data_IF_297992801132
#
_entry.id   IF_297992801132
#
_cell.length_a   1.000
_cell.length_b   1.000
_cell.length_c   1.000
_cell.angle_alpha   90.00
_cell.angle_beta   90.00
_cell.angle_gamma   90.00
#
_symmetry.space_group_name_H-M   'P 1'
#
loop_
_entity.id
_entity.type
_entity.pdbx_description
1 polymer ?
#
# COMPACT_ATOMS: atom_id res chain seq x y z
N UNK A 1 -67.28 5.73 35.26
CA UNK A 1 -65.91 5.05 35.69
C UNK A 1 -65.22 4.76 34.75
N UNK A 2 -64.32 6.14 34.31
CA UNK A 2 -63.33 5.80 33.13
C UNK A 2 -61.97 5.50 33.81
N UNK A 3 -61.47 4.09 33.16
CA UNK A 3 -59.91 3.54 33.43
C UNK A 3 -59.43 4.34 32.76
N UNK A 4 -58.29 5.01 32.95
CA UNK A 4 -57.21 5.59 32.52
C UNK A 4 -55.48 4.67 32.71
N UNK A 5 -55.77 4.12 31.91
CA UNK A 5 -54.63 3.21 31.55
C UNK A 5 -52.77 4.09 31.40
N UNK A 6 -52.30 4.21 32.30
CA UNK A 6 -51.10 4.69 32.34
C UNK A 6 -49.85 3.97 31.47
N UNK A 7 -49.27 4.28 30.68
CA UNK A 7 -47.87 3.33 30.03
C UNK A 7 -47.12 3.25 31.04
N UNK A 8 -46.17 1.88 31.00
CA UNK A 8 -45.43 1.59 31.94
C UNK A 8 -43.82 2.28 31.77
N UNK A 9 -43.43 2.82 32.80
CA UNK A 9 -41.90 3.23 32.14
C UNK A 9 -41.08 2.46 31.48
N UNK A 10 -41.31 1.40 31.99
CA UNK A 10 -39.96 -0.24 31.77
C UNK A 10 -40.11 0.02 29.83
N UNK A 11 -41.54 0.26 29.22
CA UNK A 11 -41.54 -0.09 27.99
C UNK A 11 -40.93 0.96 27.29
N UNK A 12 -41.29 2.18 27.55
CA UNK A 12 -40.06 3.47 27.48
C UNK A 12 -39.19 3.51 27.20
N UNK A 13 -37.87 2.82 28.47
CA UNK A 13 -36.70 2.68 28.20
C UNK A 13 -36.05 1.37 27.28
N UNK A 14 -37.06 0.58 26.91
CA UNK A 14 -36.56 -0.75 26.06
C UNK A 14 -36.84 0.44 24.88
N UNK A 15 -37.33 0.75 24.15
CA UNK A 15 -37.44 1.35 22.84
C UNK A 15 -36.34 2.55 22.80
N UNK A 16 -35.86 3.38 23.74
CA UNK A 16 -35.01 4.25 24.20
C UNK A 16 -33.59 3.53 23.66
N UNK A 17 -32.93 2.70 24.44
CA UNK A 17 -32.08 1.59 24.37
C UNK A 17 -31.80 1.01 23.17
N UNK A 18 -33.02 0.28 22.54
CA UNK A 18 -32.59 0.10 21.10
C UNK A 18 -32.67 1.19 20.26
N UNK A 19 -32.86 1.84 20.33
CA UNK A 19 -32.65 3.21 19.66
C UNK A 19 -31.66 3.81 19.67
N UNK A 20 -30.55 4.02 20.69
CA UNK A 20 -28.93 3.54 20.89
C UNK A 20 -28.07 2.87 20.91
N UNK A 21 -28.66 1.65 20.64
CA UNK A 21 -27.57 0.26 19.79
C UNK A 21 -27.67 0.52 18.13
N UNK A 22 -28.69 1.26 17.84
CA UNK A 22 -28.80 1.29 16.15
C UNK A 22 -27.93 2.43 15.40
N UNK A 23 -27.68 3.36 16.44
CA UNK A 23 -26.35 4.44 16.28
C UNK A 23 -25.17 4.11 16.12
N UNK A 24 -24.46 3.29 17.41
CA UNK A 24 -23.28 2.88 16.93
C UNK A 24 -22.70 1.72 15.41
N UNK A 25 -23.55 1.94 14.43
CA UNK A 25 -23.13 1.17 13.21
C UNK A 25 -21.48 2.28 13.13
N UNK A 26 -20.51 1.43 13.59
CA UNK A 26 -19.22 2.02 13.64
C UNK A 26 -19.10 2.49 12.26
N UNK A 27 -18.95 3.85 12.20
CA UNK A 27 -18.52 4.19 10.13
C UNK A 27 -16.83 3.52 10.17
N UNK A 28 -17.46 2.85 8.89
CA UNK A 28 -16.49 2.01 8.47
C UNK A 28 -15.72 2.66 7.71
N UNK A 29 -14.20 2.48 8.33
CA UNK A 29 -13.06 3.37 8.35
C UNK A 29 -12.79 2.83 6.54
N UNK A 30 -12.07 3.85 6.43
CA UNK A 30 -11.24 3.70 4.98
C UNK A 30 -10.61 2.97 4.11
N UNK A 31 -9.80 2.29 5.59
CA UNK A 31 -9.10 1.16 5.22
C UNK A 31 -9.65 -0.37 5.11
N UNK A 32 -10.75 -0.41 5.99
CA UNK A 32 -11.86 -1.42 5.68
C UNK A 32 -12.43 -1.72 4.40
N UNK A 33 -12.84 -0.10 3.83
CA UNK A 33 -13.27 -0.38 2.28
C UNK A 33 -12.05 -0.82 1.55
N UNK A 34 -10.96 -0.06 1.83
CA UNK A 34 -9.48 -0.81 1.03
C UNK A 34 -9.69 -2.47 0.90
N UNK A 35 -9.61 -2.76 2.01
CA UNK A 35 -9.82 -4.20 2.67
C UNK A 35 -10.81 -5.59 2.01
N UNK A 36 -11.71 -4.70 1.71
CA UNK A 36 -13.03 -5.43 1.17
C UNK A 36 -12.97 -5.46 -0.45
N UNK A 37 -12.21 -4.04 -0.93
CA UNK A 37 -11.74 -3.81 -2.22
C UNK A 37 -11.05 -5.19 -2.71
N UNK A 38 -10.24 -5.06 -1.87
CA UNK A 38 -8.75 -5.94 -2.16
C UNK A 38 -9.25 -7.82 -1.91
N UNK A 39 -10.15 -8.19 -1.11
CA UNK A 39 -10.84 -9.38 -0.88
C UNK A 39 -11.65 -9.98 -1.62
N UNK A 40 -12.84 -9.11 -2.12
CA UNK A 40 -13.94 -9.26 -2.50
C UNK A 40 -14.64 -8.72 -3.86
N UNK A 41 -14.02 -7.58 -4.35
CA UNK A 41 -13.98 -6.72 -5.27
C UNK A 41 -13.20 -6.65 -6.38
N UNK A 42 -12.84 -7.71 -6.95
CA UNK A 42 -11.76 -8.19 -8.15
C UNK A 42 -12.25 -6.72 -9.19
N UNK A 43 -13.22 -6.91 -9.27
CA UNK A 43 -13.37 -5.74 -10.74
C UNK A 43 -13.22 -4.51 -10.42
N UNK A 44 -12.91 -3.94 -9.10
CA UNK A 44 -12.31 -2.50 -8.21
C UNK A 44 -10.47 -2.78 -8.87
N UNK A 45 -10.48 -1.68 -9.27
CA UNK A 45 -9.12 -1.64 -9.68
C UNK A 45 -8.13 -0.65 -8.22
N UNK A 46 -7.26 -1.56 -7.84
CA UNK A 46 -6.58 -0.56 -6.62
C UNK A 46 -5.46 0.61 -6.95
N UNK A 47 -4.98 1.52 -6.42
CA UNK A 47 -4.45 2.59 -7.10
C UNK A 47 -3.24 2.06 -5.87
N UNK A 48 -1.54 1.84 -6.54
CA UNK A 48 -0.56 1.82 -5.35
C UNK A 48 0.43 3.50 -6.05
N UNK A 49 0.80 4.24 -4.91
CA UNK A 49 0.93 5.50 -4.90
C UNK A 49 2.83 4.99 -5.22
N UNK A 50 3.72 4.92 -5.57
CA UNK A 50 4.46 4.56 -5.21
C UNK A 50 5.59 5.94 -5.13
N UNK A 51 6.74 4.91 -4.06
CA UNK A 51 7.50 6.11 -3.13
C UNK A 51 6.49 7.00 -2.02
N UNK A 52 5.05 6.88 -1.70
CA UNK A 52 3.78 7.62 -2.18
C UNK A 52 3.52 8.92 -3.35
N UNK A 53 2.83 9.96 -2.78
CA UNK A 53 2.78 11.02 -3.67
C UNK A 53 3.55 11.66 -3.82
N UNK A 54 4.97 11.89 -5.09
CA UNK A 54 5.68 12.09 -4.77
C UNK A 54 5.78 12.84 -6.29
N UNK A 55 4.49 13.42 -6.75
CA UNK A 55 4.43 14.90 -7.64
C UNK A 55 4.86 16.18 -7.17
N UNK A 56 4.06 15.81 -5.76
CA UNK A 56 4.35 17.57 -5.43
C UNK A 56 4.93 17.63 -3.97
N UNK A 57 5.50 16.28 -3.39
CA UNK A 57 6.27 16.01 -2.32
C UNK A 57 7.66 15.16 -2.40
N UNK A 58 9.00 15.15 -1.70
CA UNK A 58 9.85 14.20 -1.54
C UNK A 58 9.28 13.08 -1.70
N UNK A 59 10.14 12.39 -2.89
CA UNK A 59 9.51 10.75 -2.38
C UNK A 59 9.92 9.88 -1.02
N UNK A 60 8.80 9.09 -0.72
CA UNK A 60 9.13 8.51 0.96
C UNK A 60 9.07 9.55 2.24
N UNK A 61 8.51 10.61 2.02
CA UNK A 61 8.50 11.75 2.87
C UNK A 61 7.45 11.45 3.29
N UNK A 62 7.26 11.88 4.86
CA UNK A 62 5.38 11.55 5.74
C UNK A 62 4.88 13.04 4.82
N UNK A 63 5.09 14.01 4.55
CA UNK A 63 4.16 14.69 3.54
C UNK A 63 3.59 14.17 2.13
N UNK A 64 3.89 13.30 1.68
CA UNK A 64 4.05 12.59 0.55
C UNK A 64 3.11 11.39 0.94
N UNK A 65 3.31 10.91 2.05
CA UNK A 65 2.49 9.82 2.93
C UNK A 65 0.78 10.69 3.15
N UNK A 66 0.89 11.32 3.67
CA UNK A 66 -0.61 11.67 4.12
C UNK A 66 -0.97 12.54 2.80
N UNK A 67 -0.56 13.37 1.83
CA UNK A 67 -1.25 13.67 0.56
C UNK A 67 -1.78 12.38 0.10
N UNK A 68 -0.64 10.91 -0.11
CA UNK A 68 -1.62 10.07 -0.64
C UNK A 68 -3.03 9.44 -0.20
N UNK A 69 -3.21 9.40 1.69
CA UNK A 69 -4.30 9.68 2.09
C UNK A 69 -5.19 10.47 1.69
N UNK A 70 -5.01 11.54 1.68
CA UNK A 70 -5.74 12.93 1.52
C UNK A 70 -6.56 12.28 -0.03
N UNK A 71 -5.91 12.27 -1.46
CA UNK A 71 -6.29 11.81 -2.22
C UNK A 71 -6.79 10.85 -2.42
N UNK A 72 -6.71 9.50 -1.41
CA UNK A 72 -7.82 8.29 -1.35
C UNK A 72 -6.93 7.41 -1.77
N UNK A 73 -5.67 7.12 -1.93
CA UNK A 73 -5.36 5.84 -2.73
C UNK A 73 -5.62 4.91 -1.83
N UNK A 74 -5.47 3.48 -2.29
CA UNK A 74 -5.72 2.09 -1.68
C UNK A 74 -4.31 1.57 -1.07
N UNK A 75 -3.15 2.03 -1.49
CA UNK A 75 -2.13 1.33 -0.71
C UNK A 75 -1.20 2.32 -1.32
N UNK A 76 -0.10 2.62 -0.43
CA UNK A 76 1.00 3.77 -0.22
C UNK A 76 2.47 2.54 -0.27
N UNK A 77 3.52 2.58 -1.77
CA UNK A 77 4.62 1.80 -1.56
C UNK A 77 5.59 2.38 -1.42
N UNK A 78 6.49 1.80 -0.09
CA UNK A 78 8.02 2.38 0.81
C UNK A 78 9.14 1.54 0.21
N UNK A 79 9.90 2.27 0.39
CA UNK A 79 11.57 1.19 0.56
C UNK A 79 11.66 1.41 1.64
N UNK A 80 12.38 0.06 2.36
CA UNK A 80 12.99 0.00 3.36
C UNK A 80 14.40 -0.18 3.48
N UNK A 81 15.28 0.96 4.20
CA UNK A 81 16.81 0.82 4.67
C UNK A 81 16.74 0.86 6.08
N UNK A 82 18.17 0.66 6.65
CA UNK A 82 18.73 0.54 7.99
C UNK A 82 20.13 1.53 7.64
N UNK A 83 19.84 2.19 9.28
CA UNK A 83 20.61 2.96 9.45
C UNK A 83 21.97 2.21 9.85
N UNK A 84 23.41 3.08 10.36
CA UNK A 84 24.23 2.06 11.07
C UNK A 84 24.09 1.37 12.55
N UNK A 85 22.92 2.40 13.43
CA UNK A 85 22.95 1.75 14.51
C UNK A 85 21.08 0.81 14.59
N UNK A 86 20.70 0.59 13.45
CA UNK A 86 19.72 -0.91 13.05
C UNK A 86 18.35 0.05 13.13
N UNK A 87 18.51 0.93 13.02
CA UNK A 87 17.01 1.63 12.63
C UNK A 87 16.83 1.40 11.00
N UNK A 88 15.33 0.94 11.36
CA UNK A 88 14.65 1.17 10.20
C UNK A 88 14.19 2.64 9.42
N UNK A 89 14.44 2.62 8.25
CA UNK A 89 14.13 4.19 7.83
C UNK A 89 13.43 3.30 6.12
N UNK A 90 12.30 5.11 6.24
CA UNK A 90 11.95 4.99 4.56
C UNK A 90 13.05 5.98 3.93
N UNK A 91 13.66 5.18 2.60
CA UNK A 91 14.12 5.53 1.34
C UNK A 91 15.49 4.46 0.33
N UNK A 92 14.89 4.77 -0.96
CA UNK A 92 14.54 3.85 -1.46
C UNK A 92 16.38 3.79 -2.24
N UNK A 93 17.01 4.44 -1.94
CA UNK A 93 18.62 4.49 -2.74
C UNK A 93 19.41 4.21 -1.23
N UNK A 94 20.84 3.53 -1.92
CA UNK A 94 21.88 3.15 -0.88
C UNK A 94 22.41 4.00 0.05
N UNK A 95 22.38 5.48 -0.77
CA UNK A 95 23.03 6.73 -0.68
C UNK A 95 22.31 7.73 -0.19
N UNK A 96 22.60 8.96 -0.36
CA UNK A 96 21.90 9.63 0.41
C UNK A 96 21.80 11.12 -0.39
N UNK A 97 22.40 10.85 -1.65
CA UNK A 97 23.00 12.03 -2.60
C UNK A 97 21.63 12.68 -3.50
N UNK A 98 21.51 11.62 -4.19
CA UNK A 98 19.76 11.79 -4.67
C UNK A 98 18.96 12.73 -4.05
N UNK A 99 18.16 12.55 -3.43
CA UNK A 99 17.08 12.64 -1.82
C UNK A 99 17.81 13.38 -0.68
N UNK A 100 18.64 14.12 -0.47
CA UNK A 100 18.96 14.89 0.39
C UNK A 100 20.13 15.37 0.39
N UNK A 101 20.50 16.13 1.08
CA UNK A 101 21.17 17.51 1.12
C UNK A 101 21.94 16.73 1.87
N UNK A 102 22.28 15.89 2.17
CA UNK A 102 23.65 15.07 2.41
C UNK A 102 24.22 13.60 1.48
N UNK A 103 25.86 13.39 1.97
CA UNK A 103 26.26 12.46 0.85
C UNK A 103 26.60 11.35 1.64
N UNK A 104 26.93 9.90 0.71
CA UNK A 104 27.44 8.75 1.82
C UNK A 104 26.34 7.66 1.39
N UNK A 105 27.06 6.27 1.95
CA UNK A 105 25.76 5.36 2.44
C UNK A 105 24.84 5.19 3.30
N UNK A 106 23.37 4.87 3.43
CA UNK A 106 22.41 5.54 4.84
C UNK A 106 22.83 4.66 5.42
N UNK A 107 23.90 3.29 5.54
CA UNK A 107 24.07 2.58 6.62
C UNK A 107 25.16 2.84 7.55
N UNK A 108 26.23 4.19 6.85
CA UNK A 108 27.33 4.58 7.55
C UNK A 108 27.08 5.50 8.68
N UNK A 109 25.39 5.78 8.91
CA UNK A 109 25.39 6.79 9.62
C UNK A 109 24.49 6.20 10.82
N UNK A 110 24.49 7.19 11.91
CA UNK A 110 23.12 6.88 12.89
C UNK A 110 22.07 7.53 13.03
N UNK A 111 21.14 7.01 13.50
CA UNK A 111 19.48 7.62 13.25
C UNK A 111 20.05 9.52 13.61
N UNK A 112 20.67 9.74 14.38
CA UNK A 112 20.05 10.91 14.69
C UNK A 112 20.95 11.85 13.67
N UNK A 113 22.25 11.81 12.76
CA UNK A 113 22.95 12.16 11.85
C UNK A 113 21.94 12.22 10.94
N UNK A 114 21.02 10.83 10.50
CA UNK A 114 20.47 10.78 9.25
C UNK A 114 19.20 11.65 9.77
N UNK A 115 18.39 11.84 10.81
CA UNK A 115 17.48 13.12 11.22
C UNK A 115 18.17 14.63 10.94
N UNK A 116 19.25 14.86 10.81
CA UNK A 116 19.64 16.39 10.49
C UNK A 116 19.72 16.75 9.26
N UNK A 117 19.31 15.80 8.23
CA UNK A 117 19.15 15.96 6.97
C UNK A 117 17.76 16.35 6.54
N UNK A 118 18.04 16.91 5.72
CA UNK A 118 16.65 17.36 4.90
C UNK A 118 16.56 16.52 3.74
N UNK A 119 15.25 16.22 3.06
CA UNK A 119 15.01 15.69 2.01
C UNK A 119 14.94 16.94 0.57
N UNK A 120 15.08 16.13 -0.43
CA UNK A 120 14.83 16.98 -1.26
C UNK A 120 13.36 16.90 -2.28
N UNK A 121 13.28 18.02 -2.79
CA UNK A 121 12.25 17.59 -3.74
C UNK A 121 12.76 19.00 -5.10
N UNK A 122 12.64 18.32 -6.20
CA UNK A 122 13.06 19.24 -7.63
C UNK A 122 14.12 20.20 -7.31
N UNK A 123 15.49 19.29 -6.64
CA UNK A 123 16.36 19.90 -6.31
C UNK A 123 16.97 20.72 -5.43
N UNK A 124 15.28 21.34 -4.95
CA UNK A 124 14.97 22.11 -3.53
C UNK A 124 15.14 21.58 -2.20
N UNK A 125 16.02 22.17 -0.94
CA UNK A 125 15.82 21.85 0.11
C UNK A 125 14.54 21.73 0.79
N UNK A 126 13.72 21.32 1.65
CA UNK A 126 12.91 21.02 2.01
C UNK A 126 12.41 21.12 3.48
N UNK A 127 11.50 21.26 4.19
CA UNK A 127 11.24 20.65 5.92
C UNK A 127 11.52 19.36 5.86
N UNK A 128 11.17 18.23 5.15
CA UNK A 128 10.92 17.29 5.39
C UNK A 128 12.42 16.42 5.62
N UNK A 129 12.39 15.92 7.05
CA UNK A 129 13.56 14.29 7.13
C UNK A 129 13.03 13.02 6.55
N UNK A 130 14.36 12.11 6.97
CA UNK A 130 14.24 11.28 6.72
C UNK A 130 13.16 10.14 7.31
N UNK A 131 11.78 9.69 7.16
CA UNK A 131 10.76 8.92 7.93
C UNK A 131 11.55 7.78 8.58
N UNK A 132 11.36 7.33 9.44
CA UNK A 132 11.78 6.18 10.39
C UNK A 132 10.38 5.10 9.91
N UNK A 133 10.34 3.79 10.04
CA UNK A 133 9.12 3.23 9.39
C UNK A 133 7.93 3.12 10.56
N UNK A 134 8.46 2.96 11.97
CA UNK A 134 7.80 3.61 13.32
C UNK A 134 7.29 4.72 13.24
N UNK A 135 7.74 6.06 12.36
CA UNK A 135 6.63 7.46 12.30
C UNK A 135 5.74 7.05 11.20
N UNK A 136 6.08 5.89 9.65
CA UNK A 136 5.27 5.89 8.65
C UNK A 136 4.09 5.22 9.34
N UNK A 137 4.46 3.58 10.29
CA UNK A 137 3.28 2.85 10.94
C UNK A 137 2.41 4.08 11.64
N UNK A 138 2.98 4.77 12.90
CA UNK A 138 2.03 5.46 13.48
C UNK A 138 0.91 6.23 12.19
N UNK A 139 1.75 7.18 11.59
CA UNK A 139 0.59 8.28 10.63
C UNK A 139 -0.37 7.21 9.69
N UNK A 140 -0.23 6.40 9.09
CA UNK A 140 -1.11 5.35 8.47
C UNK A 140 -1.69 4.13 8.87
N UNK A 141 -1.86 3.84 10.60
CA UNK A 141 -2.40 3.27 11.18
C UNK A 141 -4.04 3.12 10.73
N UNK A 142 -4.83 2.30 10.08
CA UNK A 142 -6.31 2.32 10.12
C UNK A 142 -6.82 3.10 8.93
N UNK A 143 -5.41 3.87 8.03
CA UNK A 143 -6.25 4.78 6.68
C UNK A 143 -5.88 4.05 5.34
N UNK A 144 -4.71 3.38 5.09
CA UNK A 144 -4.50 3.16 4.31
C UNK A 144 -3.38 1.26 4.26
N UNK A 145 -3.46 0.79 2.71
CA UNK A 145 -2.82 -0.25 2.87
C UNK A 145 -1.10 0.04 1.88
N UNK A 146 -0.02 -0.46 3.38
CA UNK A 146 1.34 -0.17 2.99
C UNK A 146 1.77 -1.55 2.16
N UNK A 147 2.83 -1.34 1.00
CA UNK A 147 3.22 -2.21 0.50
C UNK A 147 5.07 -2.04 0.66
N UNK A 148 5.41 -2.74 1.39
CA UNK A 148 6.96 -2.69 1.94
C UNK A 148 8.03 -3.41 1.16
N UNK A 149 8.54 -2.35 0.22
CA UNK A 149 9.89 -2.95 -0.46
C UNK A 149 10.94 -3.33 0.47
N UNK A 150 11.42 -3.93 0.58
CA UNK A 150 12.97 -3.87 0.96
C UNK A 150 13.87 -3.72 0.53
N UNK A 151 14.94 -2.97 0.53
CA UNK A 151 16.11 -3.00 -0.39
C UNK A 151 17.33 -3.32 0.82
N UNK A 152 17.14 -4.83 1.67
CA UNK A 152 17.55 -5.01 1.90
C UNK A 152 17.46 -6.82 1.63
N UNK A 153 18.76 -7.67 2.08
CA UNK A 153 18.67 -8.58 1.95
C UNK A 153 18.58 -9.87 3.33
N UNK A 154 18.91 -8.96 4.43
CA UNK A 154 18.82 -9.55 5.87
C UNK A 154 17.52 -9.81 6.03
N UNK A 155 17.36 -11.16 6.90
CA UNK A 155 15.80 -11.38 7.29
C UNK A 155 15.82 -10.73 8.51
N UNK A 156 17.06 -10.12 9.37
CA UNK A 156 16.81 -9.93 10.63
C UNK A 156 16.30 -8.30 10.87
N UNK A 157 16.58 -7.85 8.92
CA UNK A 157 15.54 -6.16 8.74
C UNK A 157 14.15 -6.80 8.88
N UNK A 158 13.64 -7.51 7.88
CA UNK A 158 12.40 -8.20 7.98
C UNK A 158 11.20 -8.29 9.34
N UNK A 159 12.09 -9.15 10.46
CA UNK A 159 11.93 -9.88 11.51
C UNK A 159 11.75 -8.40 12.57
N UNK A 160 12.63 -7.53 11.95
CA UNK A 160 12.32 -5.96 13.55
C UNK A 160 11.07 -5.47 12.81
N UNK A 161 11.21 -5.16 11.15
CA UNK A 161 10.10 -4.97 10.88
C UNK A 161 8.82 -5.60 10.94
N UNK A 162 8.41 -6.72 10.79
CA UNK A 162 7.54 -7.54 11.46
C UNK A 162 7.20 -7.67 13.29
N UNK A 163 8.22 -7.24 13.98
CA UNK A 163 8.21 -6.92 15.07
C UNK A 163 7.35 -5.82 15.49
N UNK A 164 7.59 -4.55 14.46
CA UNK A 164 7.29 -3.14 14.87
C UNK A 164 5.87 -3.42 14.27
N UNK A 165 5.83 -4.15 13.02
CA UNK A 165 3.89 -4.12 12.49
C UNK A 165 3.16 -4.83 13.98
N UNK A 166 3.78 -5.54 14.44
CA UNK A 166 2.90 -6.09 15.22
C UNK A 166 2.75 -5.70 16.87
N UNK A 167 3.90 -4.26 17.28
CA UNK A 167 3.71 -3.72 17.78
C UNK A 167 2.32 -2.49 17.55
N UNK A 168 2.11 -2.23 16.44
CA UNK A 168 1.23 -1.45 16.08
C UNK A 168 -0.03 -1.91 15.69
N UNK A 169 -0.32 -3.07 15.66
CA UNK A 169 -1.57 -3.78 15.27
C UNK A 169 -2.05 -3.61 14.17
N UNK A 170 -0.77 -3.88 13.28
CA UNK A 170 -1.18 -3.01 11.64
C UNK A 170 -0.97 -4.66 10.70
N UNK A 171 -0.40 -5.84 11.00
CA UNK A 171 -0.58 -7.29 10.24
C UNK A 171 -1.56 -6.87 8.95
N UNK A 172 -2.82 -6.85 9.45
CA UNK A 172 -3.68 -6.90 8.17
C UNK A 172 -3.46 -5.46 7.24
N UNK A 173 -2.21 -4.82 7.47
CA UNK A 173 -2.38 -3.23 6.94
C UNK A 173 -1.71 -3.57 5.78
N UNK A 174 -0.65 -4.85 5.59
CA UNK A 174 0.91 -4.62 5.17
C UNK A 174 1.00 -5.55 4.17
N UNK A 175 1.30 -5.37 3.41
CA UNK A 175 1.92 -5.81 2.23
C UNK A 175 3.60 -6.20 1.86
N UNK A 176 3.98 -7.70 2.13
CA UNK A 176 6.06 -7.88 1.83
C UNK A 176 5.83 -8.06 0.32
N UNK A 177 6.51 -7.01 -0.24
CA UNK A 177 7.17 -7.18 -2.02
C UNK A 177 8.32 -8.14 -1.55
N UNK A 178 8.41 -8.97 -2.23
CA UNK A 178 9.36 -10.33 -2.64
C UNK A 178 9.90 -10.04 -4.03
N UNK A 179 11.14 -9.85 -4.22
CA UNK A 179 11.61 -9.94 -5.55
C UNK A 179 11.96 -11.49 -5.72
N UNK A 180 12.35 -12.40 -4.85
CA UNK A 180 12.29 -14.12 -5.01
C UNK A 180 11.12 -14.69 -4.53
N UNK A 181 10.21 -14.93 -4.96
CA UNK A 181 8.81 -15.54 -4.50
C UNK A 181 9.15 -17.05 -3.46
N UNK A 182 10.50 -17.72 -3.81
CA UNK A 182 11.15 -18.71 -3.07
C UNK A 182 11.16 -18.80 -1.72
N UNK A 183 11.44 -17.04 -1.57
CA UNK A 183 11.36 -16.69 0.04
C UNK A 183 10.23 -16.60 0.86
N UNK A 184 8.84 -16.98 0.21
CA UNK A 184 7.74 -16.68 0.57
C UNK A 184 7.43 -17.76 1.79
N UNK A 185 7.57 -19.23 1.62
CA UNK A 185 7.59 -20.51 2.70
C UNK A 185 8.43 -19.34 3.99
N UNK A 186 9.42 -18.90 4.22
CA UNK A 186 10.17 -18.30 5.23
C UNK A 186 9.04 -17.33 5.75
N UNK A 187 8.91 -16.54 5.33
CA UNK A 187 8.10 -15.15 5.99
C UNK A 187 6.42 -15.93 6.67
N UNK A 188 5.62 -16.86 5.75
CA UNK A 188 4.67 -17.37 6.38
C UNK A 188 4.90 -18.30 7.87
N UNK A 189 6.06 -19.16 7.62
CA UNK A 189 6.92 -19.58 9.38
C UNK A 189 6.84 -18.36 10.21
N UNK A 190 7.42 -17.06 9.75
CA UNK A 190 7.12 -16.28 10.74
C UNK A 190 5.57 -15.57 11.38
N UNK A 191 4.55 -15.89 10.22
CA UNK A 191 3.05 -15.92 10.67
C UNK A 191 2.27 -15.96 9.44
N UNK A 192 1.62 -16.83 9.20
CA UNK A 192 0.65 -17.86 8.19
C UNK A 192 0.05 -16.61 7.56
N UNK A 193 -0.09 -15.59 8.18
CA UNK A 193 -1.53 -14.36 7.95
C UNK A 193 -0.41 -13.29 6.89
N UNK A 194 0.23 -13.58 7.06
CA UNK A 194 1.65 -12.31 6.37
C UNK A 194 1.19 -12.01 4.38
N UNK A 195 0.47 -10.99 4.64
CA UNK A 195 0.12 -10.73 2.68
C UNK A 195 1.52 -10.60 2.27
N UNK A 196 1.71 -11.38 1.51
CA UNK A 196 3.24 -11.19 0.29
C UNK A 196 2.52 -11.31 -0.79
N UNK A 197 3.67 -10.28 -1.57
CA UNK A 197 3.31 -9.91 -3.07
C UNK A 197 4.62 -10.18 -3.94
N UNK A 198 4.81 -11.28 -4.13
CA UNK A 198 5.90 -12.08 -4.73
C UNK A 198 5.81 -11.36 -6.32
N UNK A 199 7.18 -11.07 -6.65
CA UNK A 199 7.47 -10.68 -8.17
C UNK A 199 7.51 -11.96 -9.08
N UNK A 200 7.02 -12.13 -10.21
CA UNK A 200 7.21 -13.11 -11.24
C UNK A 200 7.95 -12.23 -12.30
N UNK A 201 9.09 -13.06 -12.52
CA UNK A 201 9.57 -12.34 -14.19
C UNK A 201 9.60 -13.38 -15.40
N UNK A 202 8.38 -14.21 -15.20
CA UNK A 202 8.43 -14.86 -16.28
C UNK A 202 7.37 -15.74 -16.05
N UNK A 203 6.25 -16.50 -17.64
CA UNK A 203 4.97 -17.35 -16.97
C UNK A 203 5.53 -18.72 -16.44
N UNK A 204 6.53 -18.93 -16.21
CA UNK A 204 7.20 -20.15 -15.04
C UNK A 204 6.94 -19.63 -14.09
N UNK A 205 7.18 -18.62 -13.64
CA UNK A 205 7.29 -18.18 -12.05
C UNK A 205 6.08 -17.92 -11.79
N UNK A 206 5.22 -17.30 -12.50
CA UNK A 206 3.15 -17.47 -12.59
C UNK A 206 3.11 -18.16 -11.80
N UNK A 207 3.45 -19.46 -12.47
CA UNK A 207 2.81 -20.93 -12.53
C UNK A 207 3.52 -21.60 -11.20
N UNK A 208 4.47 -21.18 -10.86
CA UNK A 208 5.11 -21.80 -9.21
C UNK A 208 4.66 -20.99 -8.48
N UNK A 209 4.61 -19.78 -8.38
CA UNK A 209 3.34 -18.82 -7.74
C UNK A 209 2.09 -19.26 -7.08
N UNK A 210 1.34 -19.48 -8.05
CA UNK A 210 -0.36 -19.52 -7.97
C UNK A 210 0.02 -21.22 -7.46
N UNK A 211 0.84 -21.99 -7.49
CA UNK A 211 0.84 -23.41 -6.77
C UNK A 211 1.29 -23.03 -4.78
N UNK A 212 1.52 -22.03 -4.55
CA UNK A 212 1.91 -21.84 -3.17
C UNK A 212 0.49 -21.31 -2.79
N UNK A 213 0.53 -21.98 -1.69
CA UNK A 213 -1.14 -21.60 -0.83
C UNK A 213 -0.60 -20.06 -0.12
N UNK A 214 -1.68 -19.06 0.10
CA UNK A 214 -1.85 -17.55 0.73
C UNK A 214 -1.39 -16.73 0.10
N UNK A 215 -1.33 -16.83 -1.26
CA UNK A 215 -1.25 -15.41 -2.52
C UNK A 215 -2.13 -14.48 -2.75
N UNK A 216 -2.33 -13.97 -2.35
CA UNK A 216 -3.74 -12.60 -2.34
C UNK A 216 -3.50 -11.75 -3.54
N UNK A 217 -1.82 -11.81 -4.08
CA UNK A 217 -1.58 -10.67 -5.09
C UNK A 217 -0.34 -11.33 -5.62
N UNK A 218 0.14 -10.95 -6.95
CA UNK A 218 1.22 -11.43 -7.92
C UNK A 218 1.72 -10.21 -8.40
N UNK A 219 2.84 -9.32 -8.40
CA UNK A 219 3.70 -8.67 -9.46
C UNK A 219 3.68 -9.19 -10.61
N UNK A 220 3.10 -8.96 -11.55
CA UNK A 220 3.55 -9.33 -12.89
C UNK A 220 4.45 -7.92 -14.00
N UNK A 221 5.28 -8.51 -15.20
CA UNK A 221 5.84 -7.21 -15.90
C UNK A 221 5.19 -7.94 -17.28
N UNK A 222 5.07 -6.82 -17.99
CA UNK A 222 3.91 -6.63 -19.10
C UNK A 222 4.68 -7.28 -20.29
N UNK A 223 5.88 -7.39 -20.19
CA UNK A 223 6.84 -8.48 -21.33
C UNK A 223 6.11 -9.80 -21.51
N UNK A 224 5.51 -10.11 -20.40
CA UNK A 224 5.09 -11.97 -20.37
C UNK A 224 3.30 -11.60 -19.94
N UNK A 225 2.70 -10.83 -20.04
CA UNK A 225 1.47 -10.52 -20.13
C UNK A 225 0.83 -11.32 -20.99
N UNK A 226 -0.39 -12.41 -20.55
CA UNK A 226 -1.23 -12.63 -21.51
C UNK A 226 -2.99 -12.80 -20.83
N UNK A 227 -3.46 -12.01 -21.36
CA UNK A 227 -4.84 -11.92 -20.88
C UNK A 227 -5.72 -13.52 -20.21
N UNK A 228 -5.58 -14.22 -20.66
CA UNK A 228 -5.50 -15.62 -20.68
C UNK A 228 -5.41 -16.46 -19.51
N UNK A 229 -3.82 -15.77 -19.22
CA UNK A 229 -3.45 -16.42 -18.14
C UNK A 229 -4.01 -15.14 -16.75
N UNK A 230 -4.37 -13.88 -16.88
CA UNK A 230 -4.20 -12.90 -15.69
C UNK A 230 -5.50 -13.32 -15.56
N UNK A 231 -6.50 -13.25 -16.30
CA UNK A 231 -7.98 -13.69 -16.52
C UNK A 231 -8.06 -14.88 -15.23
N UNK A 232 -6.98 -16.09 -15.09
CA UNK A 232 -7.10 -17.23 -14.53
C UNK A 232 -6.47 -16.77 -13.14
N UNK A 233 -5.94 -16.15 -12.60
CA UNK A 233 -4.73 -15.23 -11.56
C UNK A 233 -6.02 -14.64 -11.28
N UNK A 234 -6.56 -14.02 -11.26
CA UNK A 234 -8.37 -13.66 -10.99
C UNK A 234 -9.11 -13.74 -10.67
N UNK A 235 -9.58 -15.07 -11.33
CA UNK A 235 -10.62 -15.64 -11.53
C UNK A 235 -10.26 -16.89 -9.66
N UNK A 236 -8.84 -17.04 -9.81
CA UNK A 236 -8.60 -17.85 -8.23
C UNK A 236 -8.64 -17.03 -7.29
N UNK A 237 -9.10 -15.49 -7.03
CA UNK A 237 -9.12 -14.59 -6.16
C UNK A 237 -8.17 -13.76 -6.21
N UNK A 238 -6.87 -14.17 -6.29
CA UNK A 238 -5.60 -13.41 -6.54
C UNK A 238 -5.32 -12.29 -7.58
N UNK A 239 -4.96 -11.30 -7.01
CA UNK A 239 -5.00 -9.87 -7.81
C UNK A 239 -3.80 -10.24 -8.40
N UNK A 240 -3.49 -9.23 -9.32
CA UNK A 240 -2.56 -8.61 -10.85
C UNK A 240 -2.09 -7.51 -10.53
N UNK A 241 -0.95 -7.24 -10.10
CA UNK A 241 0.29 -6.16 -9.69
C UNK A 241 0.32 -5.76 -11.33
N UNK A 242 0.38 -4.28 -11.77
CA UNK A 242 1.32 -4.12 -12.71
C UNK A 242 1.95 -3.06 -12.77
N UNK A 243 3.12 -2.41 -12.59
CA UNK A 243 3.86 -0.88 -12.76
C UNK A 243 3.37 0.17 -14.18
N UNK A 244 2.52 1.37 -14.18
CA UNK A 244 2.60 1.98 -15.01
C UNK A 244 3.73 2.95 -14.98
N UNK A 245 4.73 2.95 -14.15
CA UNK A 245 6.34 3.41 -14.03
C UNK A 245 6.72 3.35 -15.47
N UNK A 246 7.28 4.33 -15.61
CA UNK A 246 7.92 4.97 -16.70
C UNK A 246 7.34 4.86 -18.12
N UNK A 247 6.89 3.95 -18.78
CA UNK A 247 6.23 3.94 -19.77
C UNK A 247 4.95 4.66 -19.78
N UNK A 248 4.04 4.38 -19.04
CA UNK A 248 2.78 4.51 -19.15
C UNK A 248 2.43 5.77 -18.26
N UNK A 249 3.30 6.03 -17.42
CA UNK A 249 2.84 7.70 -16.80
C UNK A 249 3.91 8.36 -17.86
N UNK A 250 5.18 7.96 -18.16
CA UNK A 250 5.56 8.89 -19.33
C UNK A 250 4.28 9.61 -20.87
N UNK A 251 3.67 8.65 -21.05
CA UNK A 251 2.76 8.54 -21.97
C UNK A 251 1.63 9.25 -21.43
N UNK A 252 1.40 9.41 -20.65
CA UNK A 252 -0.27 9.58 -19.23
C UNK A 252 0.01 11.10 -19.18
N UNK A 253 1.61 11.83 -19.29
CA UNK A 253 2.50 13.07 -19.08
C UNK A 253 2.31 13.69 -20.11
N UNK A 254 2.62 13.24 -21.31
CA UNK A 254 2.27 13.95 -22.58
C UNK A 254 0.85 14.22 -23.09
N UNK A 255 0.23 13.12 -23.01
CA UNK A 255 -1.02 13.38 -23.57
C UNK A 255 -2.43 12.77 -22.47
N UNK A 256 -3.28 13.33 -21.99
CA UNK A 256 -3.97 12.85 -20.77
C UNK A 256 -4.95 11.78 -21.50
N UNK A 257 -4.76 10.60 -20.29
CA UNK A 257 -5.73 9.19 -20.53
C UNK A 257 -4.64 7.97 -21.17
N UNK A 258 -3.68 8.71 -22.17
CA UNK A 258 -2.64 8.05 -23.30
C UNK A 258 -2.30 6.81 -22.64
N UNK A 259 -1.74 6.61 -21.23
CA UNK A 259 -1.06 6.17 -20.69
C UNK A 259 -1.55 4.55 -19.96
N UNK A 260 -3.08 5.99 -19.66
CA UNK A 260 -4.12 4.73 -18.94
C UNK A 260 -4.37 3.80 -19.60
N UNK A 261 -5.16 4.21 -21.08
CA UNK A 261 -5.65 3.45 -21.68
C UNK A 261 -4.72 2.62 -22.37
N UNK A 262 -3.62 2.92 -22.76
CA UNK A 262 -2.79 1.99 -23.08
C UNK A 262 -2.31 0.77 -22.23
N UNK A 263 -2.37 0.99 -20.79
CA UNK A 263 -2.28 0.13 -19.90
C UNK A 263 -3.61 -0.87 -19.50
N UNK A 264 -4.46 -0.41 -19.74
CA UNK A 264 -6.20 -1.08 -19.24
C UNK A 264 -6.48 -1.80 -20.58
N UNK A 265 -5.86 -1.21 -21.99
CA UNK A 265 -5.80 -2.74 -22.87
C UNK A 265 -5.30 -3.90 -22.47
N UNK A 266 -4.97 -4.32 -21.01
CA UNK A 266 -4.55 -5.26 -20.74
C UNK A 266 -5.76 -5.65 -19.70
N UNK A 267 -6.96 -6.25 -19.81
CA UNK A 267 -8.14 -6.41 -19.41
C UNK A 267 -8.17 -6.79 -17.95
N UNK A 268 -6.74 -7.71 -17.69
CA UNK A 268 -6.50 -8.41 -16.47
C UNK A 268 -5.43 -8.08 -15.86
N UNK A 269 -5.74 -6.80 -14.93
CA UNK A 269 -4.76 -5.76 -14.29
C UNK A 269 -5.97 -5.08 -13.14
N UNK A 270 -5.78 -5.45 -12.24
CA UNK A 270 -6.59 -4.61 -10.68
C UNK A 270 -5.91 -4.37 -9.64
N UNK A 271 -4.23 -4.47 -9.81
CA UNK A 271 -3.68 -2.95 -9.06
C UNK A 271 -2.83 -2.39 -9.56
N UNK A 272 -2.52 -1.38 -10.06
CA UNK A 272 -1.94 -0.33 -10.34
C UNK A 272 -0.93 0.73 -9.86
N UNK A 273 0.86 0.26 -9.58
CA UNK A 273 1.34 1.14 -9.13
C UNK A 273 2.02 2.25 -10.13
N UNK A 274 1.87 3.54 -9.68
CA UNK A 274 2.09 4.66 -10.94
C UNK A 274 2.95 5.83 -9.87
N UNK A 275 3.86 6.74 -10.66
CA UNK A 275 4.00 7.90 -10.19
C UNK A 275 2.95 8.97 -10.57
N UNK A 276 1.75 8.75 -10.76
CA UNK A 276 0.59 9.99 -10.94
C UNK A 276 -0.51 9.10 -10.35
N UNK A 277 -1.19 8.77 -9.03
CA UNK A 277 -1.56 8.40 -8.20
C UNK A 277 -3.28 9.17 -8.35
N UNK A 278 -3.13 10.27 -8.08
CA UNK A 278 -4.43 11.47 -8.28
C UNK A 278 -4.63 11.29 -9.99
N UNK A 279 -4.00 11.41 -11.19
CA UNK A 279 -4.67 11.49 -12.62
C UNK A 279 -5.52 9.88 -12.61
N UNK A 280 -4.23 9.22 -12.33
CA UNK A 280 -4.86 7.74 -11.88
C UNK A 280 -6.64 7.15 -11.44
N UNK A 281 -6.54 7.92 -9.79
CA UNK A 281 -7.67 7.73 -9.43
C UNK A 281 -9.05 8.64 -10.40
N UNK A 282 -8.34 9.71 -10.90
CA UNK A 282 -9.53 10.39 -11.50
C UNK A 282 -9.97 9.45 -12.88
N UNK A 283 -8.57 8.62 -13.35
CA UNK A 283 -9.29 8.21 -14.54
C UNK A 283 -10.05 7.34 -14.22
N UNK A 284 -9.97 6.09 -13.11
CA UNK A 284 -10.51 5.23 -12.75
C UNK A 284 -12.14 5.44 -12.25
N UNK A 285 -11.63 6.47 -11.81
CA UNK A 285 -13.56 6.83 -11.06
C UNK A 285 -14.37 7.34 -12.08
N UNK A 286 -14.07 8.43 -13.15
CA UNK A 286 -15.01 8.69 -14.19
C UNK A 286 -15.23 7.42 -14.92
N UNK A 287 -14.47 6.01 -15.02
CA UNK A 287 -14.76 4.81 -15.71
C UNK A 287 -15.52 3.75 -14.93
N UNK A 288 -15.59 4.08 -13.56
CA UNK A 288 -16.33 3.23 -12.65
C UNK A 288 -15.44 2.12 -12.03
N UNK A 289 -14.49 2.09 -12.51
CA UNK A 289 -13.02 1.11 -12.30
C UNK A 289 -12.81 1.37 -10.70
N UNK A 290 -12.96 2.10 -10.31
CA UNK A 290 -12.93 2.19 -8.69
C UNK A 290 -13.77 2.86 -8.32
N UNK A 291 -13.75 3.10 -6.59
CA UNK A 291 -15.15 3.53 -5.87
C UNK A 291 -14.17 5.08 -5.14
#
# INVERSE_FOLDING_TARGET
>A
MNNHLSPHPKKLLLVLLLFLYVGLAAQESNLDRILIDFQNNPEQILVAAHRATNEYYPENSLAAIKESIRIGVDIVELDIRQSKDGVLLIMHDRTLDRTTNGSGNVADFSLDQLKELRLLFKDSITTERIPTLKEVLKLTKGKVLLDIDFKLEDMAAVEKAYSLIQEYGMENQILFFLYDYKKTPKLQEMDSEIRIMPRAYSRREVRSIQKMDLIDIIHIDESFYKDRKMRKIIDSGTRVWINALGKYDSMERLEKDAGFDALLSKKYVNVIQTDLPEALLNYLRARKLHR
#
